data_IF_788716394002
#
_entry.id   IF_788716394002
#
_cell.length_a   1.000
_cell.length_b   1.000
_cell.length_c   1.000
_cell.angle_alpha   90.00
_cell.angle_beta   90.00
_cell.angle_gamma   90.00
#
_symmetry.space_group_name_H-M   'P 1'
#
loop_
_entity.id
_entity.type
_entity.pdbx_description
1 polymer ?
#
# COMPACT_ATOMS: atom_id res chain seq x y z
N UNK A 1 -20.49 18.80 -16.45
CA UNK A 1 -20.08 17.02 -16.29
C UNK A 1 -19.00 17.95 -15.88
N UNK A 2 -18.39 17.57 -14.58
CA UNK A 2 -17.60 18.00 -14.28
C UNK A 2 -16.49 16.82 -14.70
N UNK A 3 -15.81 17.36 -15.50
CA UNK A 3 -14.28 16.87 -16.04
C UNK A 3 -13.94 16.95 -15.34
N UNK A 4 -12.95 15.51 -13.77
CA UNK A 4 -12.29 15.68 -13.08
C UNK A 4 -11.13 15.16 -14.05
N UNK A 5 -9.75 15.70 -14.21
CA UNK A 5 -8.55 15.24 -14.88
C UNK A 5 -7.73 14.52 -13.70
N UNK A 6 -7.81 13.05 -14.21
CA UNK A 6 -7.61 11.71 -13.26
C UNK A 6 -6.00 11.47 -13.54
N UNK A 7 -5.19 11.23 -12.68
CA UNK A 7 -3.71 10.90 -12.89
C UNK A 7 -3.80 9.58 -12.76
N UNK A 8 -3.06 8.69 -12.85
CA UNK A 8 -2.54 7.55 -12.24
C UNK A 8 -0.77 7.96 -11.00
N UNK A 9 -1.49 7.76 -10.24
CA UNK A 9 -0.28 7.66 -9.00
C UNK A 9 0.00 6.14 -8.38
N UNK A 10 1.53 5.94 -8.29
CA UNK A 10 2.35 4.65 -8.11
C UNK A 10 2.42 5.23 -6.60
N UNK A 11 1.38 4.35 -5.21
CA UNK A 11 1.60 4.64 -3.70
C UNK A 11 2.33 3.06 -3.22
N UNK A 12 3.37 3.79 -2.34
CA UNK A 12 3.44 2.65 -1.54
C UNK A 12 3.14 2.83 -0.01
N UNK A 13 2.87 1.91 0.15
CA UNK A 13 1.84 2.28 1.66
C UNK A 13 2.62 0.70 2.75
N UNK A 14 3.23 1.38 4.04
CA UNK A 14 3.93 0.32 4.34
C UNK A 14 2.98 -0.35 5.72
N UNK A 15 3.25 -1.59 5.46
CA UNK A 15 2.94 -2.53 6.35
C UNK A 15 2.57 -2.14 7.84
N UNK A 16 3.04 -1.35 8.44
CA UNK A 16 2.30 -0.96 9.93
C UNK A 16 2.11 0.98 9.13
N UNK A 17 1.69 1.31 8.72
CA UNK A 17 1.01 2.28 8.67
C UNK A 17 -0.01 2.75 9.26
N UNK A 18 -0.03 3.87 9.38
CA UNK A 18 -1.19 4.16 10.86
C UNK A 18 -2.03 5.21 9.96
N UNK A 19 -1.81 5.52 9.17
CA UNK A 19 -2.90 5.87 8.37
C UNK A 19 -2.39 7.14 6.85
N UNK A 20 -3.18 7.39 6.00
CA UNK A 20 -2.78 7.67 4.62
C UNK A 20 -1.41 9.07 5.08
N UNK A 21 -1.19 9.57 5.89
CA UNK A 21 0.14 10.24 5.73
C UNK A 21 1.35 9.30 5.95
N UNK A 22 1.34 8.18 5.85
CA UNK A 22 2.15 7.09 5.87
C UNK A 22 2.16 6.56 4.52
N UNK A 23 1.77 6.70 3.84
CA UNK A 23 1.38 6.20 2.08
C UNK A 23 2.37 7.92 1.29
N UNK A 24 3.48 7.13 0.80
CA UNK A 24 4.43 7.81 0.12
C UNK A 24 3.87 7.48 -1.58
N UNK A 25 4.34 8.98 -2.65
CA UNK A 25 3.56 8.95 -3.68
C UNK A 25 5.08 8.41 -4.28
N UNK A 26 5.33 7.34 -4.71
CA UNK A 26 6.58 6.93 -5.85
C UNK A 26 6.89 7.88 -6.85
N UNK A 27 5.56 7.53 -7.86
CA UNK A 27 5.60 8.13 -9.21
C UNK A 27 4.37 8.29 -10.11
N UNK A 28 4.16 9.24 -10.80
CA UNK A 28 2.89 9.31 -11.12
C UNK A 28 2.93 9.42 -13.20
N UNK A 29 1.81 9.18 -13.45
CA UNK A 29 1.52 8.79 -14.47
C UNK A 29 1.10 10.42 -14.90
N UNK A 30 1.60 11.35 -15.70
CA UNK A 30 0.64 12.61 -16.07
C UNK A 30 -0.45 12.46 -17.32
N UNK A 31 -0.30 11.40 -18.36
CA UNK A 31 -0.70 10.96 -19.06
C UNK A 31 -1.11 9.53 -19.53
N UNK A 32 -1.60 9.17 -20.98
CA UNK A 32 -1.95 7.43 -21.41
C UNK A 32 -0.72 7.37 -21.67
N UNK A 33 0.54 8.04 -22.42
CA UNK A 33 1.64 7.47 -23.08
C UNK A 33 2.51 7.41 -21.86
N UNK A 34 2.72 8.12 -20.92
CA UNK A 34 3.42 7.84 -19.71
C UNK A 34 3.36 6.77 -18.79
N UNK A 35 1.41 6.38 -18.94
CA UNK A 35 1.48 4.88 -18.26
C UNK A 35 2.30 3.72 -18.03
N UNK A 36 2.56 3.04 -19.45
CA UNK A 36 3.07 1.60 -19.29
C UNK A 36 4.32 1.91 -18.69
N UNK A 37 5.30 3.35 -18.33
CA UNK A 37 7.02 3.49 -17.41
C UNK A 37 5.98 3.10 -16.28
N UNK A 38 5.17 3.79 -15.95
CA UNK A 38 4.45 3.42 -14.32
C UNK A 38 4.53 2.27 -13.90
N UNK A 39 3.36 2.06 -14.80
CA UNK A 39 2.60 -0.19 -15.01
C UNK A 39 4.39 -0.91 -14.91
N UNK A 40 5.03 -0.27 -15.25
CA UNK A 40 6.08 -1.38 -15.51
C UNK A 40 7.26 -1.17 -13.98
N UNK A 41 7.25 0.53 -13.68
CA UNK A 41 7.75 0.60 -12.10
C UNK A 41 6.87 -0.60 -11.18
N UNK A 42 5.48 -0.33 -11.21
CA UNK A 42 4.65 -1.24 -10.26
C UNK A 42 5.36 -2.19 -10.04
N UNK A 43 5.25 -3.28 -10.94
CA UNK A 43 5.77 -4.81 -11.39
C UNK A 43 7.02 -4.94 -10.98
N UNK A 44 7.94 -3.97 -11.23
CA UNK A 44 9.60 -4.50 -10.33
C UNK A 44 9.23 -4.41 -8.80
N UNK A 45 8.36 -3.26 -8.69
CA UNK A 45 8.32 -2.93 -6.66
C UNK A 45 7.75 -3.87 -6.72
N UNK A 46 6.43 -4.49 -7.11
CA UNK A 46 6.18 -5.67 -6.33
C UNK A 46 6.58 -6.87 -6.71
N UNK A 47 7.23 -7.04 -7.38
CA UNK A 47 8.24 -8.54 -7.69
C UNK A 47 8.74 -9.05 -6.41
N UNK A 48 9.11 -8.04 -5.63
CA UNK A 48 10.36 -8.60 -4.27
C UNK A 48 8.84 -9.35 -3.18
N UNK A 49 7.57 -9.48 -3.05
CA UNK A 49 6.78 -9.94 -2.72
C UNK A 49 5.93 -11.57 -3.39
N UNK A 50 6.59 -12.14 -4.05
CA UNK A 50 6.58 -12.84 -5.08
C UNK A 50 7.16 -14.25 -4.30
N UNK A 51 6.99 -14.93 -4.16
CA UNK A 51 7.84 -16.39 -4.11
C UNK A 51 8.25 -17.44 -5.16
N UNK A 52 8.90 -18.05 -5.52
CA UNK A 52 9.86 -18.97 -6.34
C UNK A 52 8.55 -19.63 -7.18
N UNK A 53 7.64 -19.87 -6.55
CA UNK A 53 6.58 -20.25 -7.39
C UNK A 53 5.57 -19.47 -7.81
N UNK A 54 6.32 -18.14 -7.81
CA UNK A 54 5.07 -16.73 -8.31
C UNK A 54 4.09 -16.30 -7.72
N UNK A 55 3.73 -16.85 -6.28
CA UNK A 55 2.54 -16.50 -5.94
C UNK A 55 2.77 -15.42 -4.97
N UNK A 56 2.36 -14.12 -4.88
CA UNK A 56 1.97 -13.09 -4.11
C UNK A 56 2.28 -13.19 -2.51
N UNK A 57 2.80 -13.03 -1.54
CA UNK A 57 2.45 -13.18 -0.13
C UNK A 57 2.72 -11.69 0.63
N UNK A 58 1.83 -11.81 1.19
CA UNK A 58 1.86 -10.48 1.80
C UNK A 58 3.11 -9.85 3.17
N UNK A 59 3.21 -11.60 3.81
CA UNK A 59 4.15 -11.32 4.71
C UNK A 59 5.65 -11.40 4.72
N UNK A 60 5.79 -12.03 3.01
CA UNK A 60 7.20 -11.27 2.38
C UNK A 60 7.48 -9.82 2.32
N UNK A 61 6.51 -9.07 1.80
CA UNK A 61 6.41 -7.87 1.54
C UNK A 61 6.74 -6.80 2.37
N UNK A 62 7.53 -6.01 2.53
CA UNK A 62 7.66 -5.16 3.64
C UNK A 62 6.78 -3.89 3.15
N UNK A 63 6.26 -3.46 1.82
CA UNK A 63 5.13 -2.48 1.12
C UNK A 63 4.23 -2.96 0.40
N UNK A 64 3.33 -2.68 0.29
CA UNK A 64 2.66 -2.56 -0.74
C UNK A 64 2.57 -1.48 -1.65
N UNK A 65 2.91 -1.66 -3.05
CA UNK A 65 2.94 -1.31 -4.13
C UNK A 65 1.31 -1.72 -4.65
N UNK A 66 0.54 -0.04 -4.65
CA UNK A 66 -0.73 -0.21 -5.62
C UNK A 66 -0.44 1.29 -6.52
N UNK A 67 -1.25 1.17 -8.12
CA UNK A 67 -1.65 2.00 -8.93
C UNK A 67 -3.51 2.76 -8.17
N UNK A 68 -3.06 4.11 -8.16
CA UNK A 68 -4.32 4.72 -7.43
C UNK A 68 -4.51 5.90 -8.70
N UNK A 69 -5.92 5.60 -9.02
CA UNK A 69 -6.15 6.61 -10.40
C UNK A 69 -7.25 7.78 -9.83
N UNK A 70 -7.24 9.04 -9.15
CA UNK A 70 -7.35 10.02 -8.80
C UNK A 70 -7.27 11.24 -9.02
N UNK A 71 -7.93 12.38 -8.80
CA UNK A 71 -7.27 13.67 -9.46
C UNK A 71 -6.55 14.45 -8.43
N UNK A 72 -5.76 14.13 -7.07
CA UNK A 72 -4.85 14.25 -6.24
C UNK A 72 -4.58 13.35 -5.41
N UNK A 73 -2.90 13.50 -4.96
CA UNK A 73 -2.35 12.97 -4.43
C UNK A 73 -2.71 12.80 -2.99
N UNK A 74 -3.58 13.87 -2.57
CA UNK A 74 -3.90 12.95 -1.25
C UNK A 74 -5.58 12.16 -1.24
N UNK A 75 -6.37 12.47 -2.73
CA UNK A 75 -6.71 10.81 -2.53
C UNK A 75 -6.62 9.97 -3.27
N UNK A 76 -5.18 10.47 -3.96
CA UNK A 76 -4.20 8.66 -3.99
C UNK A 76 -3.60 7.69 -2.54
N UNK A 77 -3.96 8.45 -1.66
CA UNK A 77 -3.01 8.11 -0.46
C UNK A 77 -4.11 8.05 0.46
N UNK A 78 -5.21 8.25 0.21
CA UNK A 78 -5.95 7.85 0.82
C UNK A 78 -6.60 6.94 0.62
N UNK A 79 -7.26 6.24 -0.65
CA UNK A 79 -7.69 5.37 -1.35
C UNK A 79 -6.82 4.20 -1.38
N UNK A 80 -5.15 4.56 -1.66
CA UNK A 80 -4.20 3.30 -1.20
C UNK A 80 -4.39 2.44 0.12
N UNK A 81 -4.14 3.81 1.27
CA UNK A 81 -4.37 3.45 2.63
C UNK A 81 -5.48 2.39 2.97
N UNK A 82 -7.04 2.92 2.26
CA UNK A 82 -8.20 2.12 2.20
C UNK A 82 -8.14 0.49 1.85
N UNK A 83 -7.47 0.85 0.94
CA UNK A 83 -7.36 -0.65 -0.11
C UNK A 83 -6.16 -1.44 1.07
N UNK A 84 -5.05 -0.89 1.37
CA UNK A 84 -4.18 -1.91 2.42
C UNK A 84 -4.78 -2.11 3.30
N UNK A 85 -5.54 -1.80 4.21
CA UNK A 85 -6.21 -1.84 5.25
C UNK A 85 -5.77 -3.62 5.71
N UNK A 86 -6.48 -4.00 5.47
CA UNK A 86 -6.97 -5.92 5.21
C UNK A 86 -5.25 -6.43 5.73
N UNK A 87 -4.38 -6.41 4.31
CA UNK A 87 -3.27 -6.30 4.90
C UNK A 87 -2.11 -6.31 5.41
N UNK A 88 -2.21 -4.73 6.02
CA UNK A 88 -1.64 -3.93 7.03
C UNK A 88 -2.13 -4.97 8.09
N UNK A 89 -3.09 -5.08 8.55
CA UNK A 89 -4.00 -5.69 9.67
C UNK A 89 -3.79 -7.24 9.98
N UNK A 90 -3.54 -7.75 8.98
CA UNK A 90 -2.99 -9.27 8.60
C UNK A 90 -1.70 -9.39 8.76
N UNK A 91 -0.57 -8.67 8.57
CA UNK A 91 1.12 -8.80 8.91
C UNK A 91 1.00 -7.80 10.32
N UNK A 92 0.28 -6.94 11.01
CA UNK A 92 0.68 -6.34 11.99
C UNK A 92 0.27 -7.90 13.39
N UNK A 93 -0.46 -8.90 12.72
CA UNK A 93 -1.35 -10.02 13.45
C UNK A 93 -0.15 -11.15 13.68
N UNK A 94 0.30 -11.11 12.23
CA UNK A 94 1.32 -11.99 12.04
C UNK A 94 2.56 -11.46 13.07
N UNK A 95 3.29 -10.12 13.06
CA UNK A 95 4.43 -9.98 13.69
C UNK A 95 4.22 -10.22 15.27
N UNK A 96 2.51 -10.15 15.63
CA UNK A 96 2.53 -10.34 17.18
C UNK A 96 2.61 -11.37 17.67
N UNK A 97 2.08 -12.62 16.58
CA UNK A 97 2.27 -13.81 16.66
C UNK A 97 3.32 -14.39 17.10
N UNK A 98 4.03 -14.10 16.07
CA UNK A 98 5.61 -14.73 15.63
C UNK A 98 6.71 -14.12 16.55
N UNK A 99 6.80 -12.62 16.57
CA UNK A 99 7.73 -11.56 17.11
C UNK A 99 7.22 -11.42 18.20
N UNK A 100 5.97 -11.35 19.19
CA UNK A 100 5.50 -10.12 20.10
C UNK A 100 6.18 -9.27 19.99
N UNK A 101 5.59 -8.72 18.85
CA UNK A 101 6.17 -6.95 18.22
C UNK A 101 4.90 -6.31 19.34
N UNK A 102 5.46 -5.57 20.47
CA UNK A 102 4.50 -4.71 20.88
C UNK A 102 4.29 -3.45 20.25
N UNK A 103 4.85 -3.07 19.08
CA UNK A 103 4.69 -1.87 18.44
C UNK A 103 3.49 -2.07 17.51
N UNK A 104 3.69 -3.06 16.51
CA UNK A 104 2.45 -4.10 15.98
C UNK A 104 1.01 -4.25 16.93
N UNK A 105 1.44 -4.57 17.87
CA UNK A 105 -0.01 -4.71 18.99
C UNK A 105 -0.47 -3.21 19.47
N UNK A 106 0.60 -1.99 19.48
CA UNK A 106 0.31 -0.79 19.54
C UNK A 106 -0.52 -0.35 18.39
N UNK A 107 -0.17 -0.49 17.48
CA UNK A 107 -1.12 0.25 16.32
C UNK A 107 -2.33 -0.92 15.48
N UNK A 108 -2.30 -2.14 15.89
CA UNK A 108 -3.47 -3.09 16.24
C UNK A 108 -4.43 -2.33 16.75
N UNK A 109 -4.26 -1.62 18.27
CA UNK A 109 -5.56 -1.49 19.65
C UNK A 109 -5.43 -0.39 19.06
N UNK A 110 -4.63 0.70 18.62
CA UNK A 110 -4.63 1.75 18.87
C UNK A 110 -4.81 2.71 17.57
N UNK A 111 -4.71 1.94 16.24
CA UNK A 111 -5.42 2.70 15.03
C UNK A 111 -6.47 2.02 14.68
N UNK A 112 -6.51 0.67 14.72
CA UNK A 112 -7.08 -0.43 14.10
C UNK A 112 -8.36 -1.14 15.04
N UNK A 113 -8.56 -0.78 16.49
CA UNK A 113 -9.17 -1.10 17.53
C UNK A 113 -9.35 -2.56 17.87
N UNK A 114 -8.54 -3.46 17.53
CA UNK A 114 -8.43 -4.61 17.87
C UNK A 114 -7.18 -5.42 18.49
N UNK A 115 -7.68 -6.24 19.29
CA UNK A 115 -6.75 -6.75 20.21
C UNK A 115 -6.56 -7.87 19.55
N UNK A 116 -5.18 -8.19 19.86
CA UNK A 116 -4.00 -9.00 19.64
C UNK A 116 -2.81 -9.88 21.00
#
# INVERSE_FOLDING_TARGET
MNYKHNFFYLCKTPLSAEGPGDVEIISKADDSEDFPRLFQEYEELRSHAFNDDKLYSIVRADDIYDLIRTGTEKEAKEEAFEKAQQEIITNLQHRVMQDKDANAKAILKEVHDIEA
#
